data_IF_501629447247
#
_entry.id   IF_501629447247
#
_cell.length_a   1.000
_cell.length_b   1.000
_cell.length_c   1.000
_cell.angle_alpha   90.00
_cell.angle_beta   90.00
_cell.angle_gamma   90.00
#
_symmetry.space_group_name_H-M   'P 1'
#
loop_
_entity.id
_entity.type
_entity.pdbx_description
1 polymer ?
#
# COMPACT_ATOMS: atom_id res chain seq x y z
N UNK A 1 4.87 80.23 5.25
CA UNK A 1 5.85 79.87 4.63
C UNK A 1 6.13 78.46 4.18
N UNK A 2 6.52 77.98 3.13
CA UNK A 2 6.44 76.79 2.54
C UNK A 2 8.46 76.70 3.12
N UNK A 3 8.46 75.20 3.02
CA UNK A 3 9.35 74.14 2.26
C UNK A 3 8.91 72.87 2.63
N UNK A 4 8.76 71.61 2.16
CA UNK A 4 9.28 70.95 0.92
C UNK A 4 9.64 69.53 1.51
N UNK A 5 9.51 68.59 0.72
CA UNK A 5 9.42 67.21 1.00
C UNK A 5 10.67 66.96 0.86
N UNK A 6 10.68 65.34 1.85
CA UNK A 6 11.49 63.96 1.14
C UNK A 6 10.92 62.56 1.53
N UNK A 7 9.95 62.17 0.50
CA UNK A 7 10.09 60.92 0.43
C UNK A 7 11.27 59.68 1.45
N UNK A 8 10.99 58.76 1.59
CA UNK A 8 12.18 58.05 2.21
C UNK A 8 11.30 56.67 2.57
N UNK A 9 10.77 55.34 1.61
CA UNK A 9 10.83 54.19 1.61
C UNK A 9 12.06 53.52 2.20
N UNK A 10 11.92 52.95 3.35
CA UNK A 10 11.71 51.23 3.63
C UNK A 10 12.14 50.68 4.70
N UNK A 11 11.26 49.63 5.01
CA UNK A 11 11.58 48.20 5.32
C UNK A 11 12.04 48.13 6.85
N UNK A 12 11.55 47.82 8.00
CA UNK A 12 11.74 47.36 9.20
C UNK A 12 10.50 46.84 9.84
N UNK A 13 10.46 45.35 9.74
CA UNK A 13 9.20 44.67 10.92
C UNK A 13 8.86 43.23 10.21
N UNK A 14 10.03 42.22 10.73
CA UNK A 14 9.86 40.86 10.61
C UNK A 14 8.63 40.48 11.05
N UNK A 15 8.07 39.72 9.92
CA UNK A 15 6.94 38.64 10.72
C UNK A 15 7.28 37.40 9.85
N UNK A 16 7.06 36.54 11.10
CA UNK A 16 8.03 35.43 10.22
C UNK A 16 6.94 34.40 9.48
N UNK A 17 7.33 34.35 8.30
CA UNK A 17 6.35 33.69 7.21
C UNK A 17 7.57 32.45 7.19
N UNK A 18 6.73 31.48 8.33
CA UNK A 18 7.12 29.49 7.94
C UNK A 18 7.18 29.25 6.28
N UNK A 19 8.23 29.45 5.81
CA UNK A 19 8.41 29.08 4.81
C UNK A 19 8.61 27.00 4.81
N UNK A 20 7.84 26.64 4.29
CA UNK A 20 7.95 25.00 4.44
C UNK A 20 9.50 25.02 3.48
N UNK A 21 10.44 24.83 4.61
CA UNK A 21 11.25 24.30 4.26
C UNK A 21 11.01 22.93 3.36
N UNK A 22 11.17 23.03 1.86
CA UNK A 22 11.51 21.81 1.38
C UNK A 22 12.60 20.95 1.78
N UNK A 23 12.23 20.04 2.57
CA UNK A 23 13.45 18.89 3.05
C UNK A 23 14.15 18.20 1.54
N UNK A 24 14.74 19.43 1.22
CA UNK A 24 15.98 19.06 -0.22
C UNK A 24 16.87 17.77 0.63
N UNK A 25 16.47 17.16 0.88
CA UNK A 25 17.62 15.29 1.22
C UNK A 25 18.86 15.55 0.05
N UNK A 26 19.79 15.70 -0.11
CA UNK A 26 20.70 15.40 -0.40
C UNK A 26 20.89 14.11 -1.05
N UNK A 27 20.42 13.46 -1.83
CA UNK A 27 20.28 12.05 -2.09
C UNK A 27 21.57 11.96 -2.66
N UNK A 28 22.59 10.80 -2.71
CA UNK A 28 23.67 10.49 -3.46
C UNK A 28 23.23 10.08 -5.07
N UNK A 29 23.98 10.01 -5.96
CA UNK A 29 23.67 9.60 -7.13
C UNK A 29 23.69 8.01 -7.16
N UNK A 30 22.27 8.10 -7.38
CA UNK A 30 21.69 6.20 -7.50
C UNK A 30 22.27 5.78 -8.89
N UNK A 31 22.89 4.65 -9.28
CA UNK A 31 23.29 4.52 -10.18
C UNK A 31 21.94 3.10 -10.71
N UNK A 32 22.21 2.49 -9.49
CA UNK A 32 21.04 0.87 -10.08
C UNK A 32 20.03 0.94 -8.86
N UNK A 33 18.52 0.67 -9.47
CA UNK A 33 17.58 0.17 -8.58
C UNK A 33 16.99 -1.15 -8.46
N UNK A 34 16.76 -1.84 -7.60
CA UNK A 34 16.05 -2.86 -7.55
C UNK A 34 14.80 -2.79 -6.79
N UNK A 35 14.54 -3.58 -8.12
CA UNK A 35 12.85 -3.23 -8.07
C UNK A 35 11.92 -4.70 -7.13
N UNK A 36 10.87 -5.07 -6.37
CA UNK A 36 10.47 -5.86 -6.18
C UNK A 36 9.45 -6.24 -7.00
N UNK A 37 9.47 -7.56 -7.72
CA UNK A 37 8.52 -8.26 -8.22
C UNK A 37 6.63 -8.06 -7.77
N UNK A 38 6.76 -8.48 -6.96
CA UNK A 38 4.99 -8.69 -6.31
C UNK A 38 5.33 -7.67 -5.26
N UNK A 39 3.44 -6.82 -5.87
CA UNK A 39 3.05 -5.89 -5.72
C UNK A 39 4.05 -4.78 -5.81
N UNK A 40 4.64 -4.38 -6.20
CA UNK A 40 5.35 -3.20 -7.26
C UNK A 40 5.46 -3.38 -8.91
N UNK A 41 5.55 -3.98 -8.85
CA UNK A 41 5.65 -5.03 -10.76
C UNK A 41 4.48 -5.46 -11.26
N UNK A 42 4.00 -6.59 -10.19
CA UNK A 42 2.51 -6.94 -10.69
C UNK A 42 1.74 -7.26 -9.69
N UNK A 43 0.46 -6.99 -10.40
CA UNK A 43 -0.69 -6.61 -9.65
C UNK A 43 -1.57 -7.75 -8.87
N UNK A 44 -0.51 -8.28 -7.90
CA UNK A 44 -0.46 -9.37 -7.04
C UNK A 44 -1.56 -9.66 -5.96
N UNK A 45 -1.43 -8.34 -4.91
CA UNK A 45 -2.37 -8.36 -4.18
C UNK A 45 -3.59 -8.20 -4.52
N UNK A 46 -4.48 -7.87 -5.65
CA UNK A 46 -5.65 -8.14 -6.28
C UNK A 46 -6.28 -9.40 -6.63
N UNK A 47 -5.23 -9.88 -6.76
CA UNK A 47 -5.12 -10.99 -7.30
C UNK A 47 -5.34 -11.78 -5.66
N UNK A 48 -4.93 -12.08 -4.77
CA UNK A 48 -4.58 -12.72 -3.59
C UNK A 48 -5.67 -12.13 -2.89
N UNK A 49 -5.88 -10.68 -3.10
CA UNK A 49 -7.55 -10.50 -2.49
C UNK A 49 -8.54 -11.39 -2.95
N UNK A 50 -8.76 -11.41 -3.92
CA UNK A 50 -9.76 -12.19 -5.11
C UNK A 50 -9.98 -13.94 -4.55
N UNK A 51 -8.87 -14.26 -4.67
CA UNK A 51 -8.87 -15.72 -4.13
C UNK A 51 -9.03 -15.88 -2.79
N UNK A 52 -8.71 -15.47 -1.60
CA UNK A 52 -9.33 -15.32 -0.30
C UNK A 52 -10.58 -15.19 -0.16
N UNK A 53 -11.31 -14.05 -1.23
CA UNK A 53 -12.57 -14.09 -0.85
C UNK A 53 -13.16 -15.41 -1.56
N UNK A 54 -12.69 -15.65 -2.84
CA UNK A 54 -13.39 -16.80 -3.58
C UNK A 54 -13.36 -18.21 -2.18
N UNK A 55 -12.11 -18.47 -2.21
CA UNK A 55 -12.60 -19.34 -1.35
C UNK A 55 -12.88 -19.45 0.09
N UNK A 56 -13.09 -18.20 0.75
CA UNK A 56 -14.20 -18.04 1.89
C UNK A 56 -15.61 -18.11 1.61
N UNK A 57 -16.08 -18.07 0.52
CA UNK A 57 -17.43 -17.82 -0.08
C UNK A 57 -17.57 -19.37 -0.05
N UNK A 58 -16.43 -20.02 -0.97
CA UNK A 58 -16.77 -21.84 -0.62
C UNK A 58 -17.16 -22.45 0.59
N UNK A 59 -16.89 -21.65 1.97
CA UNK A 59 -17.13 -22.04 2.74
C UNK A 59 -18.72 -21.27 3.81
N UNK A 60 -19.18 -20.98 2.80
CA UNK A 60 -20.55 -20.42 3.32
C UNK A 60 -19.77 -18.36 3.71
N UNK A 61 -19.11 -18.10 3.85
CA UNK A 61 -18.43 -17.07 5.39
C UNK A 61 -18.31 -15.48 3.95
N UNK A 62 -18.41 -14.63 4.16
CA UNK A 62 -18.34 -13.63 4.13
C UNK A 62 -16.92 -12.98 4.19
N UNK A 63 -16.23 -12.45 3.25
CA UNK A 63 -14.63 -11.92 3.75
C UNK A 63 -14.44 -10.25 4.19
N UNK A 64 -15.03 -10.24 5.15
CA UNK A 64 -14.94 -8.56 5.14
C UNK A 64 -14.01 -7.39 5.70
N UNK A 65 -14.07 -6.30 5.39
CA UNK A 65 -13.14 -5.28 5.55
C UNK A 65 -12.07 -6.00 6.82
N UNK A 66 -13.11 -6.11 8.06
CA UNK A 66 -11.86 -6.02 9.07
C UNK A 66 -11.09 -7.26 9.20
N UNK A 67 -11.67 -8.04 8.46
CA UNK A 67 -10.16 -9.44 8.63
C UNK A 67 -9.26 -8.86 7.02
N UNK A 68 -9.44 -8.44 6.10
CA UNK A 68 -9.03 -7.93 5.26
C UNK A 68 -7.58 -7.11 6.47
N UNK A 69 -8.08 -6.47 7.05
CA UNK A 69 -6.76 -5.72 7.16
C UNK A 69 -6.00 -5.77 8.64
N UNK A 70 -6.36 -7.50 9.11
CA UNK A 70 -5.61 -7.84 9.77
C UNK A 70 -4.61 -8.57 8.80
N UNK A 71 -4.78 -9.19 8.08
CA UNK A 71 -4.03 -9.85 7.39
C UNK A 71 -2.72 -9.08 6.45
N UNK A 72 -3.63 -8.08 5.64
CA UNK A 72 -2.59 -7.08 4.93
C UNK A 72 -1.18 -7.28 5.97
N UNK A 73 0.07 -7.04 5.00
CA UNK A 73 1.26 -7.20 5.20
C UNK A 73 1.87 -8.92 6.01
N UNK A 74 0.99 -10.03 6.13
CA UNK A 74 1.24 -10.90 6.99
C UNK A 74 1.63 -12.26 6.34
N UNK A 75 2.66 -13.10 6.42
CA UNK A 75 2.95 -14.34 5.77
C UNK A 75 1.60 -14.97 5.51
N UNK A 76 1.75 -15.65 4.40
CA UNK A 76 0.84 -16.69 3.71
C UNK A 76 -0.14 -17.55 5.11
N UNK A 77 1.11 -18.15 5.81
CA UNK A 77 0.19 -19.28 7.06
C UNK A 77 -0.21 -18.39 8.07
N UNK A 78 -0.10 -17.34 8.01
CA UNK A 78 -0.44 -15.91 9.25
C UNK A 78 -1.78 -15.56 8.89
N UNK A 79 -2.20 -15.31 7.38
CA UNK A 79 -3.24 -15.11 6.40
C UNK A 79 -4.20 -15.71 7.04
N UNK A 80 -3.89 -17.57 6.70
CA UNK A 80 -5.43 -18.32 6.60
C UNK A 80 -5.35 -18.85 7.86
N UNK A 81 -4.18 -19.03 8.73
CA UNK A 81 -4.29 -18.97 10.21
C UNK A 81 -5.64 -18.01 11.07
N UNK A 82 -5.37 -16.81 10.36
CA UNK A 82 -6.13 -15.13 10.81
C UNK A 82 -7.48 -15.58 10.59
N UNK A 83 -7.86 -15.87 9.04
CA UNK A 83 -9.18 -15.79 8.37
C UNK A 83 -9.49 -17.35 9.13
N UNK A 84 -9.43 -18.47 9.49
CA UNK A 84 -9.37 -20.06 9.77
C UNK A 84 -10.33 -19.27 10.96
N UNK A 85 -9.73 -18.92 11.83
CA UNK A 85 -9.37 -18.21 13.28
C UNK A 85 -11.18 -17.35 13.27
N UNK A 86 -10.55 -16.06 12.63
CA UNK A 86 -11.42 -15.15 12.92
C UNK A 86 -12.90 -14.97 12.45
N UNK A 87 -12.99 -15.93 11.00
CA UNK A 87 -14.26 -16.51 10.11
C UNK A 87 -14.95 -17.71 10.96
N UNK A 88 -14.41 -18.29 11.80
CA UNK A 88 -15.08 -19.90 12.50
C UNK A 88 -14.95 -20.78 11.73
N UNK A 89 -14.07 -20.88 10.40
CA UNK A 89 -14.31 -21.98 9.19
C UNK A 89 -14.59 -23.30 9.54
N UNK A 90 -15.20 -23.75 8.86
CA UNK A 90 -15.24 -25.43 9.33
C UNK A 90 -14.23 -26.45 8.71
N UNK A 91 -12.97 -25.67 8.61
CA UNK A 91 -11.81 -26.33 8.02
C UNK A 91 -10.96 -25.86 8.82
N UNK A 92 -9.68 -26.75 8.27
CA UNK A 92 -8.37 -26.61 8.68
C UNK A 92 -7.73 -25.69 8.22
N UNK A 93 -6.76 -25.19 8.98
CA UNK A 93 -5.56 -24.25 8.51
C UNK A 93 -4.86 -24.94 7.14
N UNK A 94 -4.52 -25.81 7.46
CA UNK A 94 -3.87 -26.50 6.22
C UNK A 94 -4.79 -26.51 4.94
N UNK A 95 -6.08 -27.30 5.09
CA UNK A 95 -6.97 -27.65 3.70
C UNK A 95 -6.88 -25.86 3.55
N UNK A 96 -7.35 -25.20 3.94
CA UNK A 96 -7.27 -23.57 3.51
C UNK A 96 -6.38 -23.31 2.54
N UNK A 97 -4.72 -23.35 3.88
CA UNK A 97 -3.53 -23.16 2.42
C UNK A 97 -3.20 -23.66 1.11
N UNK A 98 -3.32 -24.99 1.19
CA UNK A 98 -3.77 -26.05 0.21
C UNK A 98 -4.61 -24.90 -1.36
N UNK A 99 -6.08 -25.26 -0.36
CA UNK A 99 -6.67 -24.38 -1.37
C UNK A 99 -6.32 -22.91 -2.21
N UNK A 100 -6.03 -22.33 -1.14
CA UNK A 100 -5.46 -20.98 -1.66
C UNK A 100 -4.26 -21.04 -2.35
N UNK A 101 -3.14 -22.06 -2.29
CA UNK A 101 -1.94 -22.14 -3.20
C UNK A 101 -2.61 -23.10 -4.69
N UNK A 102 -3.50 -24.05 -4.79
CA UNK A 102 -3.72 -24.17 -5.80
C UNK A 102 -4.14 -23.11 -6.64
N UNK A 103 -4.91 -22.05 -6.33
CA UNK A 103 -5.63 -21.14 -7.17
C UNK A 103 -4.79 -19.90 -7.14
N UNK A 104 -3.66 -20.03 -6.28
CA UNK A 104 -2.73 -18.90 -6.51
C UNK A 104 -2.00 -19.45 -7.93
N UNK A 105 -1.62 -20.67 -8.23
CA UNK A 105 -0.62 -21.04 -9.23
C UNK A 105 -1.44 -21.00 -10.26
N UNK A 106 -2.55 -21.51 -10.41
CA UNK A 106 -3.99 -20.94 -11.73
C UNK A 106 -4.23 -19.66 -12.34
N UNK A 107 -4.20 -18.64 -11.20
CA UNK A 107 -4.17 -17.37 -11.34
C UNK A 107 -3.06 -16.13 -11.67
N UNK A 108 -2.29 -16.76 -11.14
CA UNK A 108 -1.04 -15.74 -11.14
C UNK A 108 -0.22 -15.79 -12.43
N UNK A 109 -0.06 -16.82 -12.95
CA UNK A 109 0.29 -16.95 -14.75
C UNK A 109 -0.29 -15.96 -15.61
N UNK A 110 -1.41 -15.29 -15.17
CA UNK A 110 -2.41 -14.11 -15.67
C UNK A 110 -1.71 -12.81 -15.08
N UNK A 111 -1.15 -12.96 -13.89
CA UNK A 111 -0.99 -11.59 -13.60
C UNK A 111 -0.84 -9.88 -14.36
N UNK A 112 -1.68 -9.02 -14.46
CA UNK A 112 -1.33 -7.94 -15.06
C UNK A 112 -0.32 -6.98 -14.43
N UNK A 113 0.41 -6.35 -15.14
CA UNK A 113 1.40 -5.44 -14.61
C UNK A 113 0.85 -4.12 -14.25
N UNK A 114 1.17 -3.60 -13.32
CA UNK A 114 1.18 -1.98 -12.32
C UNK A 114 1.52 -1.22 -13.47
N UNK A 115 0.01 -0.41 -13.29
CA UNK A 115 -0.50 1.06 -14.16
C UNK A 115 1.31 2.08 -13.81
N UNK A 116 2.19 2.21 -15.34
CA UNK A 116 3.11 2.97 -15.21
C UNK A 116 4.57 2.10 -14.83
N UNK A 117 4.25 0.81 -15.45
CA UNK A 117 5.63 0.19 -16.05
C UNK A 117 5.00 -0.13 -17.60
N UNK A 118 5.73 1.00 -18.08
CA UNK A 118 5.61 0.67 -19.27
C UNK A 118 6.96 1.56 -20.05
#
# INVERSE_FOLDING_TARGET
MSRLFSSGSVLGASGATSTATRMASNFRKVTHCIFDMDGLLLDTEKIYERILGDVCKSYNSPYPWATRMRVLGTTEQRTVSIIVNDLKLSCTVDDFLKKFREKQLLELGGAPLLKGIG
#
